data_IF_627129956273
#
_entry.id   IF_627129956273
#
_cell.length_a   1.000
_cell.length_b   1.000
_cell.length_c   1.000
_cell.angle_alpha   90.00
_cell.angle_beta   90.00
_cell.angle_gamma   90.00
#
_symmetry.space_group_name_H-M   'P 1'
#
loop_
_entity.id
_entity.type
_entity.pdbx_description
1 polymer ?
#
# COMPACT_ATOMS: atom_id res chain seq x y z
N UNK A 1 -0.82 -3.09 -3.55
CA UNK A 1 -0.37 -2.65 -2.23
C UNK A 1 -0.63 -3.75 -1.24
N UNK A 2 0.58 -4.64 -0.90
CA UNK A 2 0.57 -5.71 -0.26
C UNK A 2 -0.45 -5.97 0.70
N UNK A 3 -1.72 -6.42 -0.39
CA UNK A 3 -2.73 -7.56 1.03
C UNK A 3 -2.15 -8.75 -0.41
N UNK A 4 -1.39 -9.17 0.71
CA UNK A 4 -1.44 -10.78 -0.11
C UNK A 4 -1.16 -11.65 1.14
N UNK A 5 -0.48 -11.01 2.35
CA UNK A 5 -0.35 -11.92 3.37
C UNK A 5 -1.23 -12.56 4.14
N UNK A 6 -2.65 -11.72 3.67
CA UNK A 6 -4.05 -12.37 4.66
C UNK A 6 -4.82 -13.09 3.51
N UNK A 7 -4.58 -13.31 2.22
CA UNK A 7 -5.35 -14.21 1.02
C UNK A 7 -4.84 -15.39 0.87
N UNK A 8 -3.56 -15.52 1.93
CA UNK A 8 -2.78 -17.29 1.41
C UNK A 8 -2.53 -17.98 -0.10
N UNK A 9 -2.55 -16.94 -0.57
CA UNK A 9 -1.95 -16.72 -1.88
C UNK A 9 -0.86 -17.08 -1.89
N UNK A 10 -0.46 -18.12 -1.89
CA UNK A 10 1.20 -19.32 -2.46
C UNK A 10 2.01 -18.51 -3.36
N UNK A 11 1.24 -18.28 -4.23
CA UNK A 11 2.32 -17.26 -5.38
C UNK A 11 2.57 -16.40 -4.90
N UNK A 12 1.91 -15.43 -4.07
CA UNK A 12 2.40 -14.03 -3.21
C UNK A 12 3.47 -14.09 -2.62
N UNK A 13 3.07 -15.31 -1.50
CA UNK A 13 3.80 -15.37 -0.53
C UNK A 13 5.20 -15.99 -0.85
N UNK A 14 5.26 -16.71 -1.94
CA UNK A 14 6.86 -17.01 -2.37
C UNK A 14 7.65 -15.72 -2.82
N UNK A 15 6.71 -15.13 -3.52
CA UNK A 15 7.55 -14.31 -4.55
C UNK A 15 7.99 -12.93 -2.78
N UNK A 16 7.23 -12.76 -2.11
CA UNK A 16 7.52 -12.13 -0.48
C UNK A 16 8.74 -12.73 0.01
N UNK A 17 8.85 -14.41 -0.03
CA UNK A 17 9.59 -15.08 0.76
C UNK A 17 11.18 -14.28 -0.21
N UNK A 18 11.21 -14.20 -1.37
CA UNK A 18 12.58 -14.14 -2.19
C UNK A 18 12.46 -12.63 -2.82
N UNK A 19 11.82 -11.34 -1.45
CA UNK A 19 11.79 -10.18 -1.80
C UNK A 19 13.17 -9.90 -0.50
N UNK A 20 14.12 -9.03 -1.00
CA UNK A 20 15.17 -8.59 0.27
C UNK A 20 14.73 -7.91 1.22
N UNK A 21 13.77 -7.38 1.03
CA UNK A 21 12.83 -6.03 1.98
C UNK A 21 11.42 -5.76 1.88
N UNK A 22 10.87 -6.02 2.69
CA UNK A 22 9.21 -5.68 2.23
C UNK A 22 9.06 -4.56 3.26
N UNK A 23 8.05 -3.35 2.63
CA UNK A 23 7.66 -2.40 3.16
C UNK A 23 6.20 -1.90 3.15
N UNK A 24 5.62 -1.49 4.15
CA UNK A 24 3.68 -1.43 4.32
C UNK A 24 3.58 -0.30 4.58
N UNK A 25 2.89 0.55 4.00
CA UNK A 25 2.17 1.98 3.84
C UNK A 25 1.50 1.88 5.10
N UNK A 26 1.84 3.25 6.16
CA UNK A 26 0.90 3.34 7.54
C UNK A 26 -0.64 3.20 6.75
N UNK A 27 -0.71 3.84 5.86
CA UNK A 27 -1.81 4.42 5.39
C UNK A 27 -2.58 2.46 4.87
N UNK A 28 -2.17 1.99 4.50
CA UNK A 28 -2.44 0.60 3.91
C UNK A 28 -2.84 -0.25 5.49
N UNK A 29 -2.09 -0.18 6.13
CA UNK A 29 -2.73 -1.10 7.72
C UNK A 29 -3.80 -0.37 8.26
N UNK A 30 -4.07 1.50 8.05
CA UNK A 30 -5.02 2.12 8.07
C UNK A 30 -6.46 1.40 7.86
N UNK A 31 -6.32 0.81 6.65
CA UNK A 31 -7.19 0.26 5.99
C UNK A 31 -7.59 -1.09 6.64
N UNK A 32 -6.86 -1.53 6.72
CA UNK A 32 -6.28 -3.17 7.09
C UNK A 32 -7.40 -3.31 8.61
N UNK A 33 -7.33 -2.09 9.37
CA UNK A 33 -7.54 -2.18 11.02
C UNK A 33 -9.37 -2.07 10.49
N UNK A 34 -9.27 -0.63 10.06
CA UNK A 34 -10.49 -0.52 9.14
C UNK A 34 -11.58 -1.72 8.99
N UNK A 35 -11.72 -2.67 8.15
CA UNK A 35 -11.88 -3.88 7.46
C UNK A 35 -11.65 -4.80 8.50
N UNK A 36 -10.82 -5.07 9.17
CA UNK A 36 -10.98 -6.07 10.68
C UNK A 36 -12.27 -5.27 11.40
N UNK A 37 -12.41 -4.17 11.87
CA UNK A 37 -13.32 -4.10 13.12
C UNK A 37 -14.63 -3.86 12.39
N UNK A 38 -14.84 -3.85 10.84
CA UNK A 38 -16.09 -4.54 10.65
C UNK A 38 -16.34 -6.14 10.15
N UNK A 39 -15.57 -6.53 10.51
CA UNK A 39 -15.56 -8.04 10.06
C UNK A 39 -16.24 -9.15 11.95
N UNK A 40 -17.19 -9.75 11.15
CA UNK A 40 -17.31 -10.98 12.69
C UNK A 40 -16.06 -11.42 13.40
N UNK A 41 -15.02 -11.92 12.82
CA UNK A 41 -13.78 -12.04 13.88
C UNK A 41 -12.70 -10.74 13.64
N UNK A 42 -13.66 -9.99 14.20
CA UNK A 42 -12.35 -8.18 14.35
C UNK A 42 -11.35 -8.98 15.33
N UNK A 43 -11.60 -9.25 16.74
CA UNK A 43 -10.57 -9.62 17.27
C UNK A 43 -9.22 -11.08 16.46
N UNK A 44 -9.18 -11.75 15.73
CA UNK A 44 -8.24 -12.85 15.02
C UNK A 44 -7.53 -11.63 13.95
N UNK A 45 -8.68 -10.95 13.23
CA UNK A 45 -7.90 -10.45 11.98
C UNK A 45 -6.89 -8.87 12.85
N UNK A 46 -7.78 -7.94 13.69
CA UNK A 46 -6.84 -7.49 14.74
C UNK A 46 -4.86 -8.04 14.79
N UNK A 47 -5.61 -9.30 15.73
CA UNK A 47 -4.08 -9.76 15.93
C UNK A 47 -3.12 -10.44 15.03
N UNK A 48 -3.66 -10.69 13.79
CA UNK A 48 -2.71 -10.86 12.68
C UNK A 48 -2.47 -9.63 11.64
N UNK A 49 -3.35 -8.86 11.83
CA UNK A 49 -2.35 -7.02 11.35
C UNK A 49 -1.45 -6.46 12.09
N UNK A 50 -1.62 -7.09 13.77
CA UNK A 50 -0.77 -6.62 14.95
C UNK A 50 1.03 -7.52 14.44
N UNK A 51 0.23 -8.55 13.95
CA UNK A 51 1.58 -9.97 13.69
C UNK A 51 2.46 -9.06 12.64
N UNK A 52 1.73 -8.73 11.16
CA UNK A 52 2.09 -8.23 9.97
C UNK A 52 2.95 -6.96 10.23
N UNK A 53 2.55 -6.27 11.02
CA UNK A 53 3.31 -4.68 11.17
C UNK A 53 4.21 -5.02 12.56
N UNK A 54 4.45 -5.47 13.09
CA UNK A 54 5.47 -6.33 13.89
C UNK A 54 6.45 -7.12 13.15
N UNK A 55 6.42 -7.10 12.07
CA UNK A 55 7.32 -7.92 11.54
C UNK A 55 7.39 -7.51 10.29
N UNK A 56 7.33 -5.74 9.70
CA UNK A 56 7.42 -5.39 8.65
C UNK A 56 8.35 -4.21 8.47
N UNK A 57 8.82 -3.55 8.05
CA UNK A 57 9.52 -2.40 8.22
C UNK A 57 8.19 -1.46 7.39
N UNK A 58 7.53 -0.82 8.54
CA UNK A 58 6.32 0.28 8.24
C UNK A 58 6.57 1.52 8.30
N UNK A 59 6.34 1.82 6.63
CA UNK A 59 6.56 3.77 6.03
C UNK A 59 5.09 4.45 6.72
N UNK A 60 5.61 5.56 6.94
CA UNK A 60 5.00 6.88 7.65
C UNK A 60 4.85 7.68 6.65
N UNK A 61 3.85 8.37 6.57
CA UNK A 61 4.01 9.49 5.78
C UNK A 61 4.60 11.22 6.68
N UNK A 62 5.45 11.57 5.77
CA UNK A 62 6.29 13.10 6.36
C UNK A 62 5.89 14.31 5.44
N UNK A 63 6.53 15.42 5.75
CA UNK A 63 6.14 16.14 4.87
C UNK A 63 6.74 16.50 3.35
N UNK A 64 7.48 15.85 3.34
CA UNK A 64 7.89 15.11 1.93
C UNK A 64 7.01 14.33 1.11
N UNK A 65 6.57 13.05 2.10
CA UNK A 65 5.34 12.70 1.31
C UNK A 65 4.20 13.59 0.99
N UNK A 66 3.58 14.23 1.78
CA UNK A 66 2.77 15.41 1.69
C UNK A 66 2.80 16.24 -0.06
N UNK A 67 3.92 16.88 0.05
CA UNK A 67 4.87 17.43 -1.10
C UNK A 67 4.43 16.47 -2.38
N UNK A 68 4.46 15.26 -2.46
CA UNK A 68 4.73 14.48 -3.59
C UNK A 68 3.09 13.83 -3.83
N UNK A 69 2.15 13.54 -2.67
CA UNK A 69 1.17 13.39 -2.60
C UNK A 69 0.15 14.62 -3.34
N UNK A 70 0.51 15.75 -3.14
CA UNK A 70 -0.33 16.99 -3.83
C UNK A 70 0.12 17.20 -5.18
N UNK A 71 1.41 16.98 -5.66
CA UNK A 71 1.84 16.44 -7.04
C UNK A 71 1.06 15.52 -7.74
N UNK A 72 0.92 14.46 -7.08
CA UNK A 72 0.05 13.24 -7.61
C UNK A 72 -1.05 13.32 -8.20
N UNK A 73 -1.72 14.31 -6.90
CA UNK A 73 -3.15 14.42 -6.73
C UNK A 73 -3.49 15.31 -7.72
N UNK A 74 -2.57 16.54 -8.14
CA UNK A 74 -3.46 17.71 -8.91
C UNK A 74 -2.93 17.22 -10.79
N UNK A 75 -2.09 16.06 -10.87
CA UNK A 75 -2.01 14.95 -12.13
C UNK A 75 -2.96 14.67 -12.73
N UNK A 76 -3.84 13.40 -11.82
CA UNK A 76 -4.86 13.02 -12.01
C UNK A 76 -5.65 13.86 -11.74
N UNK A 77 -6.07 14.70 -11.25
CA UNK A 77 -7.19 15.71 -11.57
C UNK A 77 -7.10 16.66 -13.19
N UNK A 78 -6.18 16.71 -13.44
CA UNK A 78 -5.48 17.46 -14.43
C UNK A 78 -6.09 16.04 -16.07
N UNK A 79 -5.86 15.03 -15.47
CA UNK A 79 -5.97 13.85 -16.44
C UNK A 79 -7.33 13.79 -16.22
N UNK A 80 -8.34 13.76 -15.08
CA UNK A 80 -9.36 13.36 -15.51
C UNK A 80 -9.78 11.59 -14.72
N UNK A 81 -8.80 11.52 -14.25
CA UNK A 81 -8.43 10.05 -13.45
C UNK A 81 -8.28 10.06 -12.02
N UNK A 82 -8.96 9.91 -11.36
CA UNK A 82 -8.98 10.30 -10.13
C UNK A 82 -9.33 9.03 -9.33
N UNK A 83 -8.00 8.86 -8.46
CA UNK A 83 -8.25 7.29 -7.41
C UNK A 83 -8.08 8.15 -6.39
N UNK A 84 -9.03 6.44 -5.00
CA UNK A 84 -8.82 6.47 -3.84
C UNK A 84 -7.70 7.41 -3.08
N UNK A 85 -7.71 8.17 -2.16
CA UNK A 85 -6.98 9.24 -1.38
C UNK A 85 -5.94 8.40 -0.70
N UNK A 86 -6.36 7.55 -0.35
CA UNK A 86 -5.18 6.51 0.48
C UNK A 86 -4.05 5.89 -0.50
N UNK A 87 -4.83 5.49 -2.02
CA UNK A 87 -3.92 5.19 -2.91
C UNK A 87 -2.56 5.96 -3.21
N UNK A 88 -3.32 7.57 -3.54
CA UNK A 88 -2.44 8.62 -3.20
C UNK A 88 -0.99 8.83 -2.47
N UNK A 89 -1.52 8.47 -1.28
CA UNK A 89 -1.02 8.41 -0.14
C UNK A 89 0.56 7.34 -0.24
N UNK A 90 0.12 6.15 -0.49
CA UNK A 90 0.68 4.94 -1.31
C UNK A 90 1.60 4.94 -1.93
N UNK A 91 1.17 5.46 -3.22
CA UNK A 91 1.98 5.84 -4.04
C UNK A 91 3.50 7.24 -4.12
N UNK A 92 2.65 8.30 -3.14
CA UNK A 92 3.93 9.38 -2.89
C UNK A 92 4.93 8.52 -1.98
N UNK A 93 4.56 7.43 -0.98
CA UNK A 93 5.92 7.25 -0.13
C UNK A 93 6.33 6.02 -1.08
N UNK A 94 5.97 5.53 -2.00
CA UNK A 94 6.97 4.22 -2.85
C UNK A 94 7.43 5.39 -3.98
N UNK A 95 7.05 6.39 -3.91
CA UNK A 95 8.09 7.45 -5.12
C UNK A 95 9.38 8.38 -4.12
N UNK A 96 8.65 8.95 -2.94
CA UNK A 96 9.78 9.29 -1.59
C UNK A 96 10.69 8.12 -1.37
N UNK A 97 10.40 7.12 -1.38
CA UNK A 97 11.81 5.79 -1.22
C UNK A 97 12.10 5.51 -2.84
N UNK A 98 11.79 5.63 -3.48
CA UNK A 98 12.13 4.90 -5.11
C UNK A 98 11.93 3.23 -4.56
N UNK A 99 10.87 3.03 -4.16
CA UNK A 99 10.12 1.59 -4.34
C UNK A 99 9.12 1.27 -5.26
N UNK A 100 9.38 -0.19 -5.91
CA UNK A 100 8.47 -0.66 -6.61
C UNK A 100 7.36 -0.95 -6.10
N UNK A 101 6.23 -0.02 -6.18
CA UNK A 101 4.88 -1.11 -5.56
C UNK A 101 4.29 -1.85 -6.20
N UNK A 102 3.94 -3.14 -5.07
CA UNK A 102 3.47 -4.32 -5.58
C UNK A 102 1.90 -4.26 -5.57
N UNK A 103 1.42 -4.28 -6.62
CA UNK A 103 0.01 -4.29 -6.18
C UNK A 103 -0.62 -5.57 -7.52
N UNK A 104 -1.95 -5.74 -7.01
CA UNK A 104 -2.80 -6.12 -7.70
C UNK A 104 -4.18 -5.34 -8.23
N UNK A 105 -4.06 -3.85 -7.48
CA UNK A 105 -5.07 -2.96 -8.13
C UNK A 105 -3.84 -2.13 -9.52
N UNK A 106 -4.93 -2.30 -10.37
CA UNK A 106 -4.95 -1.58 -11.94
C UNK A 106 -4.57 0.12 -11.62
N UNK A 107 -5.55 0.29 -10.58
CA UNK A 107 -5.38 2.18 -10.49
C UNK A 107 -3.89 3.24 -10.53
N UNK A 108 -3.25 2.25 -10.43
CA UNK A 108 -1.88 2.66 -9.76
C UNK A 108 -1.43 2.62 -10.94
N UNK A 109 -1.45 2.28 -12.73
CA UNK A 109 -0.87 2.65 -13.72
C UNK A 109 -1.22 3.64 -14.14
N UNK A 110 -2.14 4.60 -13.48
CA UNK A 110 -2.54 6.16 -14.07
C UNK A 110 -1.33 7.21 -13.48
N UNK A 111 -0.53 6.78 -12.45
CA UNK A 111 0.56 7.71 -11.45
C UNK A 111 1.57 7.29 -12.10
N UNK A 112 1.74 9.27 -13.24
CA UNK A 112 3.25 8.71 -13.46
C UNK A 112 4.03 8.49 -13.02
N UNK A 113 5.44 8.46 -13.29
CA UNK A 113 6.78 8.09 -12.58
C UNK A 113 6.61 6.89 -11.87
N UNK A 114 5.63 6.43 -11.33
CA UNK A 114 5.84 5.26 -10.32
C UNK A 114 5.93 4.17 -10.82
N UNK A 115 7.33 3.34 -9.89
CA UNK A 115 7.56 1.55 -10.49
C UNK A 115 6.38 1.08 -9.91
N UNK A 116 5.80 0.39 -10.60
CA UNK A 116 4.75 -0.74 -10.45
C UNK A 116 4.58 -2.00 -10.94
N UNK A 117 4.55 -2.66 -9.95
CA UNK A 117 4.23 -4.22 -10.26
C UNK A 117 3.04 -5.10 -10.55
N UNK A 118 2.57 -5.64 -11.25
CA UNK A 118 1.15 -6.58 -10.74
C UNK A 118 1.31 -7.75 -10.74
N UNK A 119 1.10 -8.04 -9.52
CA UNK A 119 1.53 -9.44 -8.58
C UNK A 119 -0.32 -10.32 -9.03
#
# INVERSE_FOLDING_TARGET
MIIAVFANEEAVTQKLADAEEVFVPSSALGELYFGAGKSARAKDNIARIDELSAGSAVLVCDALTAKLYGTIKNRLKMQGTPIPENDIWIAALAMQYQLTLVTGDRHFRVVEDLQVEQW
#
